data_IF_112967174930
#
_entry.id   IF_112967174930
#
_cell.length_a   1.000
_cell.length_b   1.000
_cell.length_c   1.000
_cell.angle_alpha   90.00
_cell.angle_beta   90.00
_cell.angle_gamma   90.00
#
_symmetry.space_group_name_H-M   'P 1'
#
loop_
_entity.id
_entity.type
_entity.pdbx_description
1 polymer ?
#
# COMPACT_ATOMS: atom_id res chain seq x y z
N UNK A 1 2.90 -0.30 -9.86
CA UNK A 1 3.04 -1.70 -9.76
C UNK A 1 3.06 -1.94 -8.41
N UNK A 2 2.86 -3.77 -8.38
CA UNK A 2 2.59 -4.23 -6.85
C UNK A 2 3.70 -5.65 -7.30
N UNK A 3 3.98 -6.50 -6.47
CA UNK A 3 4.35 -7.51 -6.48
C UNK A 3 3.24 -8.95 -6.61
N UNK A 4 3.96 -9.78 -7.10
CA UNK A 4 2.98 -10.65 -7.29
C UNK A 4 2.34 -11.69 -6.37
N UNK A 5 2.66 -11.65 -4.84
CA UNK A 5 1.99 -12.00 -3.52
C UNK A 5 0.98 -10.84 -3.36
N UNK A 6 0.73 -9.77 -3.32
CA UNK A 6 -0.28 -8.65 -3.00
C UNK A 6 -1.35 -8.82 -4.58
N UNK A 7 -0.95 -9.48 -5.84
CA UNK A 7 -1.67 -9.95 -6.54
C UNK A 7 -2.66 -10.93 -6.44
N UNK A 8 -1.93 -11.78 -5.94
CA UNK A 8 -2.65 -12.88 -5.05
C UNK A 8 -3.71 -12.83 -3.92
N UNK A 9 -3.06 -11.87 -3.13
CA UNK A 9 -4.04 -11.68 -1.79
C UNK A 9 -4.97 -10.94 -2.89
N UNK A 10 -4.93 -9.95 -3.20
CA UNK A 10 -6.49 -9.19 -4.08
C UNK A 10 -6.92 -10.46 -4.89
N UNK A 11 -6.79 -11.48 -5.67
CA UNK A 11 -6.86 -12.66 -6.46
C UNK A 11 -7.99 -13.42 -5.22
N UNK A 12 -7.66 -13.28 -4.17
CA UNK A 12 -8.34 -14.42 -3.07
C UNK A 12 -9.67 -14.40 -3.17
N UNK A 13 -10.56 -15.75 -2.87
CA UNK A 13 -12.10 -15.75 -2.75
C UNK A 13 -12.28 -15.04 -1.21
N UNK A 14 -11.24 -14.16 -0.22
CA UNK A 14 -11.57 -13.66 0.62
C UNK A 14 -11.80 -12.31 0.54
N UNK A 15 -11.39 -11.66 -0.95
CA UNK A 15 -11.05 -10.11 -1.30
C UNK A 15 -12.76 -9.67 -1.89
N UNK A 16 -12.63 -8.76 -1.92
CA UNK A 16 -14.17 -8.35 -2.07
C UNK A 16 -14.15 -8.69 -3.84
N UNK A 17 -15.66 -9.00 -4.43
CA UNK A 17 -15.54 -9.07 -5.94
C UNK A 17 -15.18 -8.30 -6.46
N UNK A 18 -15.55 -7.12 -6.68
CA UNK A 18 -14.73 -6.20 -7.26
C UNK A 18 -13.75 -5.97 -7.21
N UNK A 19 -13.13 -6.12 -6.75
CA UNK A 19 -11.15 -6.29 -6.07
C UNK A 19 -10.97 -7.36 -7.44
N UNK A 20 -11.18 -8.67 -7.16
CA UNK A 20 -10.54 -9.89 -7.75
C UNK A 20 -11.11 -9.57 -9.16
N UNK A 21 -12.19 -8.92 -10.00
CA UNK A 21 -12.24 -8.67 -11.19
C UNK A 21 -11.65 -7.57 -11.73
N UNK A 22 -11.30 -6.59 -10.76
CA UNK A 22 -10.35 -5.21 -11.18
C UNK A 22 -8.89 -6.01 -11.33
N UNK A 23 -8.12 -6.65 -10.77
CA UNK A 23 -6.79 -7.19 -10.40
C UNK A 23 -6.66 -8.66 -11.64
N UNK A 24 -7.83 -9.14 -11.89
CA UNK A 24 -8.20 -10.18 -13.06
C UNK A 24 -7.89 -9.41 -14.86
N UNK A 25 -7.83 -8.60 -14.53
CA UNK A 25 -8.26 -7.08 -16.09
C UNK A 25 -7.47 -6.06 -15.36
N UNK A 26 -6.37 -5.92 -15.13
CA UNK A 26 -5.98 -4.42 -15.20
C UNK A 26 -5.59 -3.72 -15.92
N UNK A 27 -5.61 -2.23 -15.46
CA UNK A 27 -5.67 -0.89 -16.44
C UNK A 27 -4.00 -1.69 -16.66
N UNK A 28 -3.40 -0.82 -18.02
CA UNK A 28 -2.39 -1.11 -18.62
C UNK A 28 -1.36 -0.57 -17.84
N UNK A 29 -1.91 0.55 -16.72
CA UNK A 29 -0.58 1.46 -16.18
C UNK A 29 -0.26 0.47 -14.59
N UNK A 30 -0.80 -0.45 -14.63
CA UNK A 30 -0.67 -1.41 -13.40
C UNK A 30 0.22 -2.64 -13.85
N UNK A 31 1.63 -2.89 -13.47
CA UNK A 31 2.42 -4.21 -13.47
C UNK A 31 2.37 -4.56 -12.58
N UNK A 32 2.65 -6.26 -12.34
CA UNK A 32 2.80 -7.49 -11.46
C UNK A 32 4.28 -7.68 -12.02
N UNK A 33 5.21 -7.62 -10.77
CA UNK A 33 6.62 -8.02 -10.77
C UNK A 33 6.49 -9.35 -9.88
N UNK A 34 7.25 -10.29 -10.44
CA UNK A 34 8.25 -11.56 -9.51
C UNK A 34 8.79 -10.98 -8.68
N UNK A 35 8.85 -10.89 -7.10
CA UNK A 35 10.13 -10.38 -6.21
C UNK A 35 10.95 -11.93 -5.89
N UNK A 36 12.27 -12.20 -6.01
CA UNK A 36 12.92 -13.49 -5.23
C UNK A 36 12.93 -13.17 -3.69
N UNK A 37 12.30 -13.97 -3.41
CA UNK A 37 12.55 -14.45 -1.54
C UNK A 37 13.92 -13.77 -1.13
N UNK A 38 14.96 -14.49 -1.80
CA UNK A 38 16.08 -14.21 -1.34
C UNK A 38 16.58 -12.52 -1.27
N UNK A 39 16.92 -12.30 0.47
CA UNK A 39 17.02 -10.72 0.55
C UNK A 39 18.88 -10.67 -0.11
N UNK A 40 18.94 -9.66 -0.56
CA UNK A 40 20.86 -9.63 -0.74
C UNK A 40 21.61 -10.07 -0.02
N UNK A 41 22.68 -10.71 -0.46
CA UNK A 41 23.55 -11.05 0.35
C UNK A 41 24.08 -10.76 1.69
N UNK A 42 23.90 -9.70 2.12
CA UNK A 42 24.38 -8.34 2.68
C UNK A 42 23.79 -7.81 3.92
N UNK A 43 22.19 -8.55 3.85
CA UNK A 43 21.50 -7.48 4.70
C UNK A 43 20.34 -8.60 5.76
N UNK A 44 21.47 -9.24 6.50
CA UNK A 44 20.57 -9.54 7.71
C UNK A 44 19.63 -8.43 8.59
N UNK A 45 18.53 -8.92 7.88
CA UNK A 45 17.50 -7.96 8.47
C UNK A 45 16.38 -8.67 9.13
N UNK A 46 16.31 -8.66 10.24
CA UNK A 46 15.54 -9.55 11.17
C UNK A 46 13.88 -8.94 10.92
N UNK A 47 13.79 -7.46 10.69
CA UNK A 47 12.59 -6.67 10.71
C UNK A 47 11.48 -7.27 9.61
N UNK A 48 12.47 -7.30 8.49
CA UNK A 48 11.87 -8.17 7.16
C UNK A 48 10.63 -9.33 7.52
N UNK A 49 11.64 -10.34 8.31
CA UNK A 49 10.70 -11.64 8.60
C UNK A 49 9.60 -11.30 9.44
N UNK A 50 9.41 -10.16 9.91
CA UNK A 50 8.47 -10.19 11.16
C UNK A 50 6.76 -9.65 10.04
N UNK A 51 7.20 -9.36 8.72
CA UNK A 51 6.62 -8.70 8.02
C UNK A 51 5.62 -10.08 7.57
N UNK A 52 4.30 -9.37 7.14
CA UNK A 52 3.41 -10.65 5.96
C UNK A 52 4.18 -10.49 4.54
N UNK A 53 4.38 -11.56 3.93
CA UNK A 53 4.48 -11.82 2.63
C UNK A 53 4.73 -10.75 1.48
N UNK A 54 3.17 -10.14 1.52
CA UNK A 54 2.70 -9.03 0.75
C UNK A 54 3.59 -7.38 1.21
N UNK A 55 3.78 -7.13 2.13
CA UNK A 55 4.22 -6.32 2.59
C UNK A 55 6.03 -6.05 2.77
N UNK A 56 6.43 -7.67 2.97
CA UNK A 56 7.85 -7.55 2.47
C UNK A 56 8.30 -7.65 1.00
N UNK A 57 7.26 -8.24 0.24
CA UNK A 57 7.63 -8.23 -1.08
C UNK A 57 7.42 -6.72 -1.84
N UNK A 58 6.85 -6.20 -1.42
CA UNK A 58 6.17 -4.83 -1.34
C UNK A 58 7.63 -3.67 -1.48
N UNK A 59 8.27 -4.07 -0.09
CA UNK A 59 9.28 -3.23 0.54
C UNK A 59 10.47 -3.70 -0.40
N UNK A 60 11.02 -5.01 -0.31
CA UNK A 60 11.76 -5.09 -1.74
C UNK A 60 11.71 -5.07 -3.28
N UNK A 61 10.39 -4.91 -3.80
CA UNK A 61 10.06 -4.41 -4.75
C UNK A 61 10.33 -2.81 -4.99
N UNK A 62 10.01 -1.85 -3.85
CA UNK A 62 10.35 -0.70 -4.09
C UNK A 62 11.89 -0.44 -4.40
N UNK A 63 12.67 -1.08 -3.61
CA UNK A 63 14.37 -1.30 -3.85
C UNK A 63 14.83 -1.40 -4.92
N UNK A 64 14.43 -2.68 -5.40
CA UNK A 64 14.75 -2.67 -6.88
C UNK A 64 14.49 -1.87 -8.04
N UNK A 65 12.97 -1.26 -8.07
CA UNK A 65 12.66 -0.65 -9.13
C UNK A 65 13.03 0.87 -8.83
N UNK A 66 13.47 1.07 -7.71
CA UNK A 66 13.67 2.18 -7.39
C UNK A 66 12.66 3.30 -7.38
N UNK A 67 11.43 2.90 -6.55
CA UNK A 67 10.08 3.81 -6.55
C UNK A 67 10.23 4.76 -5.99
N UNK A 68 9.78 5.87 -6.49
CA UNK A 68 9.74 7.56 -5.53
C UNK A 68 8.56 7.51 -4.73
N UNK A 69 7.49 6.35 -4.68
CA UNK A 69 6.72 6.32 -3.49
C UNK A 69 6.13 4.71 -3.03
N UNK A 70 6.09 4.74 -1.82
CA UNK A 70 5.85 3.00 -1.70
C UNK A 70 4.25 3.10 -0.83
N UNK A 71 2.92 2.79 -0.91
CA UNK A 71 2.09 2.63 -0.94
C UNK A 71 1.73 1.59 0.47
N UNK A 72 2.30 1.76 1.95
CA UNK A 72 1.89 0.80 2.94
C UNK A 72 1.01 1.36 4.00
N UNK A 73 -0.28 0.67 4.29
CA UNK A 73 -1.06 1.35 5.38
C UNK A 73 -0.17 0.49 6.71
N UNK A 74 0.01 -0.52 6.76
CA UNK A 74 0.28 -1.24 7.95
C UNK A 74 1.71 -0.40 8.91
N UNK A 75 1.44 0.23 9.82
CA UNK A 75 2.24 0.98 10.87
C UNK A 75 3.98 0.10 10.70
N UNK A 76 3.62 -0.66 11.19
CA UNK A 76 4.85 -1.54 11.46
C UNK A 76 5.87 -1.59 10.03
N UNK A 77 5.17 -1.82 8.79
CA UNK A 77 5.69 -2.20 7.67
C UNK A 77 6.37 -0.63 7.27
N UNK A 78 5.55 0.34 7.82
CA UNK A 78 5.94 1.80 7.23
C UNK A 78 7.26 1.86 7.98
N UNK A 79 7.53 1.99 9.32
CA UNK A 79 8.28 1.99 10.09
C UNK A 79 10.02 1.34 9.28
N UNK A 80 9.80 -0.05 9.04
CA UNK A 80 10.32 -0.90 8.56
C UNK A 80 11.20 -0.27 6.96
N UNK A 81 10.06 0.21 5.95
CA UNK A 81 10.50 0.69 5.04
C UNK A 81 11.29 2.46 5.47
N UNK A 82 10.41 2.75 6.06
CA UNK A 82 11.41 4.45 6.03
C UNK A 82 12.88 3.87 7.05
N UNK A 83 13.03 3.05 7.87
CA UNK A 83 14.62 2.75 8.23
C UNK A 83 15.59 2.12 6.55
N UNK A 84 14.82 2.07 5.38
CA UNK A 84 15.44 1.36 4.84
C UNK A 84 15.51 2.65 3.31
N UNK A 85 14.90 3.80 4.03
CA UNK A 85 15.21 4.69 3.34
C UNK A 85 14.38 5.57 2.14
N UNK A 86 13.04 4.27 2.14
CA UNK A 86 11.78 4.76 1.00
C UNK A 86 10.84 5.78 1.98
N UNK A 87 10.36 6.14 1.00
CA UNK A 87 9.26 7.14 0.82
C UNK A 87 8.04 5.91 0.94
N UNK A 88 7.27 6.51 1.82
CA UNK A 88 6.06 5.62 2.51
C UNK A 88 4.74 6.60 2.56
N UNK A 89 3.75 5.79 2.07
CA UNK A 89 2.14 6.69 2.43
C UNK A 89 1.58 5.17 2.54
N UNK A 90 0.25 5.94 3.49
CA UNK A 90 -0.80 5.19 3.28
C UNK A 90 -1.81 5.29 2.30
N UNK A 91 -2.94 4.71 2.87
CA UNK A 91 -4.35 5.20 2.08
C UNK A 91 -4.64 6.42 2.55
N UNK A 92 -4.59 6.93 3.76
CA UNK A 92 -5.11 8.53 3.58
C UNK A 92 -4.26 9.79 3.56
N UNK A 93 -2.84 9.12 3.48
CA UNK A 93 -1.81 10.22 2.49
C UNK A 93 -2.28 10.42 1.80
N UNK A 94 -2.58 9.12 1.16
CA UNK A 94 -3.08 9.40 -0.55
C UNK A 94 -3.74 9.76 -1.20
N UNK A 95 -5.06 9.97 -0.42
CA UNK A 95 -6.43 10.37 -0.76
C UNK A 95 -6.16 11.90 0.13
N UNK A 96 -5.47 12.57 0.60
CA UNK A 96 -5.12 13.71 1.57
C UNK A 96 -4.12 14.60 -0.10
N UNK A 97 -3.41 13.38 -0.74
CA UNK A 97 -2.32 14.20 -1.79
C UNK A 97 -3.24 14.37 -3.48
N UNK A 98 -4.76 13.31 -3.58
CA UNK A 98 -5.14 13.61 -4.75
C UNK A 98 -5.99 14.70 -4.48
N UNK A 99 -6.63 14.78 -3.03
CA UNK A 99 -7.64 16.07 -2.97
C UNK A 99 -7.04 16.94 -2.77
N UNK A 100 -5.46 17.25 -2.72
CA UNK A 100 -4.56 18.33 -2.48
C UNK A 100 -4.58 19.29 -4.00
N UNK A 101 -4.43 18.33 -5.29
CA UNK A 101 -3.93 18.01 -6.60
C UNK A 101 -5.47 18.26 -7.28
N UNK A 102 -6.39 18.45 -6.36
CA UNK A 102 -8.13 18.47 -7.16
C UNK A 102 -8.52 17.52 -8.09
N UNK A 103 -8.01 16.28 -7.64
CA UNK A 103 -8.54 14.99 -8.37
C UNK A 103 -9.66 14.28 -7.62
N UNK A 104 -9.82 14.28 -5.91
CA UNK A 104 -10.77 13.48 -5.35
C UNK A 104 -11.40 14.96 -4.87
N UNK A 105 -12.59 14.67 -4.45
CA UNK A 105 -13.18 15.70 -3.57
C UNK A 105 -13.05 14.86 -1.77
N UNK A 106 -12.47 15.36 -0.78
CA UNK A 106 -11.91 14.91 0.49
C UNK A 106 -12.99 14.04 1.47
N UNK A 107 -14.13 14.84 1.75
CA UNK A 107 -15.65 14.35 2.03
C UNK A 107 -15.98 13.80 1.77
N UNK A 108 -15.91 13.41 0.41
CA UNK A 108 -16.66 12.39 -0.29
C UNK A 108 -15.71 11.39 0.06
N UNK A 109 -14.36 11.33 -0.25
CA UNK A 109 -13.84 10.04 -0.28
C UNK A 109 -13.39 9.54 1.38
N UNK A 110 -13.43 10.22 2.14
CA UNK A 110 -13.66 10.02 3.86
C UNK A 110 -14.69 9.39 4.00
N UNK A 111 -15.68 10.00 4.00
CA UNK A 111 -17.22 9.13 3.80
C UNK A 111 -17.36 7.55 3.23
N UNK A 112 -16.74 7.86 1.97
CA UNK A 112 -16.65 6.49 1.20
C UNK A 112 -15.94 5.20 1.72
N UNK A 113 -14.68 5.79 3.14
CA UNK A 113 -13.86 5.22 3.90
C UNK A 113 -14.84 4.55 4.65
N UNK A 114 -14.95 5.92 5.36
CA UNK A 114 -16.26 5.10 6.61
C UNK A 114 -17.14 3.98 6.50
N UNK A 115 -17.75 4.60 5.17
CA UNK A 115 -18.61 3.22 4.35
C UNK A 115 -18.23 1.97 4.14
N UNK A 116 -17.07 1.46 3.81
CA UNK A 116 -16.35 0.72 3.32
C UNK A 116 -15.69 -0.38 4.47
N UNK A 117 -15.96 0.38 5.76
CA UNK A 117 -15.30 -0.42 7.11
C UNK A 117 -13.88 -0.12 7.03
N UNK A 118 -13.37 0.56 6.63
CA UNK A 118 -11.93 1.29 6.46
C UNK A 118 -11.80 1.30 8.20
N UNK A 119 -10.53 0.97 8.81
CA UNK A 119 -10.50 1.08 10.27
C UNK A 119 -8.98 2.08 10.34
N UNK A 120 -9.71 3.38 10.79
CA UNK A 120 -9.24 4.80 10.92
C UNK A 120 -10.08 5.44 12.42
N UNK A 121 -8.86 6.01 13.15
CA UNK A 121 -10.22 6.84 14.15
C UNK A 121 -10.55 7.99 13.73
N UNK A 122 -11.36 8.24 14.93
CA UNK A 122 -12.47 9.32 15.01
C UNK A 122 -11.45 10.76 14.43
N UNK A 123 -10.79 10.54 15.38
CA UNK A 123 -9.95 11.72 15.66
C UNK A 123 -8.64 12.05 14.19
N UNK A 124 -8.11 10.65 13.46
CA UNK A 124 -7.27 10.81 12.33
C UNK A 124 -8.22 11.47 11.19
N UNK A 125 -9.56 10.82 11.29
CA UNK A 125 -10.34 11.11 9.90
C UNK A 125 -10.38 12.77 10.06
N UNK A 126 -11.06 13.45 11.25
CA UNK A 126 -10.81 14.90 11.43
C UNK A 126 -10.22 15.64 10.93
N UNK A 127 -8.73 15.01 11.99
CA UNK A 127 -7.34 15.97 11.23
C UNK A 127 -7.22 15.63 9.92
N UNK A 128 -7.85 14.57 8.84
CA UNK A 128 -7.42 14.73 7.52
C UNK A 128 -8.43 15.82 6.98
N UNK A 129 -9.87 15.80 7.23
CA UNK A 129 -10.79 16.72 6.84
C UNK A 129 -10.51 18.17 6.92
N UNK A 130 -10.10 18.62 8.42
CA UNK A 130 -9.81 20.07 9.53
C UNK A 130 -7.94 20.35 8.43
N UNK A 131 -6.95 19.76 7.75
CA UNK A 131 -5.97 20.24 8.05
C UNK A 131 -5.41 19.94 6.44
#
# INVERSE_FOLDING_TARGET
MIPSEVRDELSSPAAPVAIRDWVSKPPSWLSVERVPDTPPPHVEEPDLGRLHAGERAAILLAERAGADLLLIDEKAARSVAEKRGLRVTGLLGLVRAGADEGLIDLAEAVDALRRSGFRASRALLERLLGG
#
